data_IF_488961590583
#
_entry.id   IF_488961590583
#
_cell.length_a   1.000
_cell.length_b   1.000
_cell.length_c   1.000
_cell.angle_alpha   90.00
_cell.angle_beta   90.00
_cell.angle_gamma   90.00
#
_symmetry.space_group_name_H-M   'P 1'
#
loop_
_entity.id
_entity.type
_entity.pdbx_description
1 polymer ?
#
# COMPACT_ATOMS: atom_id res chain seq x y z
N UNK A 1 -62.53 20.86 11.84
CA UNK A 1 -61.26 21.82 12.43
C UNK A 1 -60.25 21.15 13.18
N UNK A 2 -58.94 20.37 13.22
CA UNK A 2 -57.96 20.65 14.04
C UNK A 2 -57.56 18.86 13.97
N UNK A 3 -56.68 18.44 12.53
CA UNK A 3 -55.18 18.58 12.94
C UNK A 3 -54.38 17.59 13.62
N UNK A 4 -54.51 15.88 12.67
CA UNK A 4 -53.61 14.97 13.09
C UNK A 4 -52.44 15.09 12.25
N UNK A 5 -50.97 15.59 12.66
CA UNK A 5 -50.09 15.73 12.30
C UNK A 5 -48.97 14.23 12.35
N UNK A 6 -49.29 13.85 10.82
CA UNK A 6 -48.71 12.26 10.67
C UNK A 6 -46.89 12.68 10.38
N UNK A 7 -46.27 11.83 11.07
CA UNK A 7 -45.10 11.59 11.64
C UNK A 7 -44.54 11.44 9.77
N UNK A 8 -43.63 11.94 9.18
CA UNK A 8 -42.70 12.26 7.81
C UNK A 8 -41.55 10.96 8.57
N UNK A 9 -41.43 9.74 8.07
CA UNK A 9 -40.00 8.79 8.16
C UNK A 9 -39.80 8.63 6.25
N UNK A 10 -38.73 9.49 5.41
CA UNK A 10 -37.93 9.39 4.38
C UNK A 10 -37.22 8.09 4.66
N UNK A 11 -37.54 7.10 4.02
CA UNK A 11 -36.80 5.32 3.68
C UNK A 11 -36.30 5.97 2.55
N UNK A 12 -35.26 6.36 2.13
CA UNK A 12 -34.30 6.95 0.77
C UNK A 12 -34.20 5.32 0.25
N UNK A 13 -34.55 4.68 -0.15
CA UNK A 13 -33.76 3.24 -0.48
C UNK A 13 -33.56 3.62 -2.61
N UNK A 14 -32.52 4.37 -2.70
CA UNK A 14 -32.28 4.47 -4.34
C UNK A 14 -31.83 2.58 -4.67
N UNK A 15 -32.60 2.94 -5.45
CA UNK A 15 -33.06 1.81 -6.83
C UNK A 15 -31.33 1.63 -7.68
N UNK A 16 -30.66 0.80 -7.94
CA UNK A 16 -29.29 0.21 -8.40
C UNK A 16 -30.25 0.43 -10.22
N UNK A 17 -30.39 1.09 -10.85
CA UNK A 17 -30.40 1.13 -11.96
C UNK A 17 -29.57 0.83 -12.92
N UNK A 18 -29.19 -0.29 -13.28
CA UNK A 18 -28.23 -0.87 -13.77
C UNK A 18 -28.43 -1.56 -15.25
N UNK A 19 -28.80 -0.34 -16.32
CA UNK A 19 -29.79 -0.77 -17.23
C UNK A 19 -28.71 -0.24 -18.45
N UNK A 20 -27.35 -0.26 -18.32
CA UNK A 20 -25.95 -0.39 -19.43
C UNK A 20 -25.25 -1.46 -19.53
N UNK A 21 -25.86 -2.27 -19.67
CA UNK A 21 -25.41 -3.60 -20.08
C UNK A 21 -25.46 -3.82 -21.74
N UNK A 22 -24.08 -3.65 -22.46
CA UNK A 22 -24.57 -4.32 -23.57
C UNK A 22 -24.47 -5.48 -24.22
N UNK A 23 -25.20 -5.97 -24.70
CA UNK A 23 -25.75 -7.11 -24.99
C UNK A 23 -25.00 -7.87 -26.10
N UNK A 24 -23.81 -8.87 -25.71
CA UNK A 24 -22.72 -9.72 -26.61
C UNK A 24 -23.79 -10.46 -27.07
N UNK A 25 -24.22 -9.99 -28.58
CA UNK A 25 -24.38 -11.38 -29.43
C UNK A 25 -23.36 -11.53 -30.60
N UNK A 26 -22.50 -13.12 -30.28
CA UNK A 26 -21.88 -13.95 -31.10
C UNK A 26 -21.12 -14.66 -30.28
N UNK A 27 -21.34 -15.99 -30.36
CA UNK A 27 -20.55 -16.61 -29.33
C UNK A 27 -19.87 -17.95 -31.01
N UNK A 28 -18.37 -17.62 -31.04
CA UNK A 28 -17.73 -18.22 -31.67
C UNK A 28 -16.60 -18.42 -30.75
N UNK A 29 -16.60 -19.84 -30.46
CA UNK A 29 -15.49 -20.29 -29.58
C UNK A 29 -14.29 -20.60 -30.51
N UNK A 30 -13.25 -19.93 -30.10
CA UNK A 30 -12.16 -20.52 -30.77
C UNK A 30 -10.65 -20.88 -29.50
N UNK A 31 -10.56 -21.76 -29.39
CA UNK A 31 -9.53 -22.40 -28.04
C UNK A 31 -8.00 -22.07 -28.89
N UNK A 32 -7.35 -20.77 -27.82
CA UNK A 32 -5.98 -20.53 -28.10
C UNK A 32 -5.52 -19.43 -27.86
N UNK A 33 -4.59 -19.74 -27.24
CA UNK A 33 -3.63 -18.93 -26.46
C UNK A 33 -3.83 -17.39 -25.90
N UNK A 34 -3.34 -16.81 -24.58
CA UNK A 34 -3.18 -15.79 -24.29
C UNK A 34 -2.21 -15.21 -24.87
N UNK A 35 -2.30 -13.98 -25.66
CA UNK A 35 -1.38 -13.07 -26.46
C UNK A 35 -1.54 -12.35 -25.55
N UNK A 36 -0.23 -11.40 -24.64
CA UNK A 36 -0.28 -9.83 -24.17
C UNK A 36 -0.69 -8.89 -24.82
N UNK A 37 -1.58 -7.68 -23.99
CA UNK A 37 -1.80 -6.74 -24.12
C UNK A 37 -0.59 -5.66 -24.53
N UNK A 38 -0.67 -4.97 -25.88
CA UNK A 38 0.54 -4.13 -26.50
C UNK A 38 0.45 -3.08 -25.04
N UNK A 39 2.38 -3.22 -25.34
CA UNK A 39 3.47 -2.34 -24.54
C UNK A 39 2.48 -0.97 -25.06
N UNK A 40 2.42 0.06 -24.25
CA UNK A 40 2.22 1.97 -23.70
C UNK A 40 2.93 2.45 -22.74
N UNK A 41 3.96 2.75 -23.29
CA UNK A 41 4.98 3.69 -22.18
C UNK A 41 5.62 3.23 -21.24
N UNK A 42 7.35 2.24 -21.59
CA UNK A 42 8.12 1.80 -20.57
C UNK A 42 8.99 3.16 -20.57
N UNK A 43 8.16 3.80 -19.37
CA UNK A 43 9.63 4.60 -18.65
C UNK A 43 9.88 2.97 -17.33
N UNK A 44 11.05 3.11 -17.43
CA UNK A 44 11.18 1.36 -16.20
C UNK A 44 10.85 1.48 -14.83
N UNK A 45 9.56 0.68 -15.40
CA UNK A 45 9.34 0.31 -13.31
C UNK A 45 10.37 -0.01 -13.03
N UNK A 46 11.02 0.89 -12.29
CA UNK A 46 12.32 0.48 -11.49
C UNK A 46 11.81 -0.03 -10.06
N UNK A 47 11.71 -1.29 -10.23
CA UNK A 47 11.76 -2.01 -9.28
C UNK A 47 12.90 -2.06 -8.21
N UNK A 48 12.13 -1.99 -6.99
CA UNK A 48 13.42 -1.51 -5.93
C UNK A 48 14.08 -3.18 -5.68
N UNK A 49 15.02 -3.11 -5.60
CA UNK A 49 16.10 -4.20 -5.29
C UNK A 49 15.89 -4.73 -4.30
N UNK A 50 15.44 -6.58 -4.07
CA UNK A 50 15.72 -7.35 -3.05
C UNK A 50 16.35 -7.04 -1.66
N UNK A 51 15.56 -7.57 -0.45
CA UNK A 51 16.51 -7.09 0.50
C UNK A 51 17.92 -7.47 1.08
N UNK A 52 18.30 -8.17 0.04
CA UNK A 52 19.71 -8.73 -0.15
C UNK A 52 20.96 -7.87 -0.92
N UNK A 53 19.94 -7.28 -1.45
CA UNK A 53 20.74 -6.11 -2.52
C UNK A 53 20.67 -4.93 -2.23
N UNK A 54 19.64 -4.16 -1.16
CA UNK A 54 19.39 -3.16 -0.75
C UNK A 54 20.66 -2.25 -0.16
N UNK A 55 21.38 -1.57 -0.89
CA UNK A 55 22.46 -1.03 0.13
C UNK A 55 21.86 -0.10 1.36
N UNK A 56 20.80 0.40 1.27
CA UNK A 56 20.30 1.00 3.00
C UNK A 56 20.04 0.03 3.82
N UNK A 57 19.71 -0.94 3.53
CA UNK A 57 19.65 -2.13 4.39
C UNK A 57 20.46 -2.75 4.92
N UNK A 58 21.25 -3.29 4.29
CA UNK A 58 22.84 -3.25 4.52
C UNK A 58 23.87 -2.42 4.95
N UNK A 59 23.69 -1.43 5.20
CA UNK A 59 24.42 -0.07 5.84
C UNK A 59 24.92 -0.72 7.50
N UNK A 60 26.07 -0.54 7.31
CA UNK A 60 26.52 -0.96 8.55
C UNK A 60 26.39 -0.46 9.74
N UNK A 61 25.77 0.71 9.67
CA UNK A 61 24.81 1.97 10.93
C UNK A 61 23.56 1.02 11.59
N UNK A 62 23.21 0.12 10.78
CA UNK A 62 22.11 -0.62 11.11
C UNK A 62 22.35 -1.55 11.95
N UNK A 63 21.46 -1.85 13.29
CA UNK A 63 21.82 -2.60 13.86
C UNK A 63 20.93 -3.44 14.09
N UNK A 64 21.19 -4.98 14.04
CA UNK A 64 19.91 -6.22 13.94
C UNK A 64 19.50 -5.95 15.49
N UNK A 65 18.29 -6.00 15.46
CA UNK A 65 17.00 -5.74 17.03
C UNK A 65 16.51 -7.33 16.91
N UNK A 66 17.11 -7.66 16.09
CA UNK A 66 15.97 -9.16 16.44
C UNK A 66 14.61 -9.02 15.50
N UNK A 67 14.04 -10.49 15.13
CA UNK A 67 12.93 -10.17 14.66
C UNK A 67 12.83 -9.92 13.14
N UNK A 68 13.76 -9.86 12.29
CA UNK A 68 13.85 -9.23 11.04
C UNK A 68 13.52 -7.77 11.31
N UNK A 69 14.07 -6.88 12.53
CA UNK A 69 13.97 -5.78 12.58
C UNK A 69 15.57 -5.05 12.58
N UNK A 70 15.72 -3.84 12.30
CA UNK A 70 16.61 -3.16 12.14
C UNK A 70 16.87 -1.66 12.91
N UNK A 71 17.55 -1.06 13.63
CA UNK A 71 17.27 0.13 14.18
C UNK A 71 18.80 1.06 14.16
N UNK A 72 18.62 2.04 13.84
CA UNK A 72 19.75 3.31 14.12
C UNK A 72 19.40 4.31 15.05
N UNK A 73 20.76 5.00 15.29
CA UNK A 73 20.93 5.83 16.41
C UNK A 73 20.12 5.52 17.85
N UNK A 74 20.39 6.82 19.02
CA UNK A 74 20.37 6.43 20.26
C UNK A 74 19.25 7.84 20.98
N UNK A 75 18.06 7.18 21.66
CA UNK A 75 17.26 8.04 22.34
C UNK A 75 16.15 8.82 21.78
N UNK A 76 16.12 9.97 21.60
CA UNK A 76 14.85 10.78 20.62
C UNK A 76 15.02 10.29 19.14
N UNK A 77 16.79 10.47 19.03
CA UNK A 77 16.92 10.08 17.32
C UNK A 77 16.79 8.12 17.20
N UNK A 78 16.62 7.44 17.60
CA UNK A 78 16.24 6.34 17.96
C UNK A 78 15.56 6.16 16.62
N UNK A 79 15.30 5.23 15.36
CA UNK A 79 14.50 4.74 14.44
C UNK A 79 14.47 3.29 14.35
N UNK A 80 13.99 2.68 14.08
CA UNK A 80 13.98 1.31 13.57
C UNK A 80 12.80 1.25 12.13
N UNK A 81 13.15 0.20 11.30
CA UNK A 81 13.75 -0.25 10.18
C UNK A 81 13.01 -1.74 9.90
N UNK A 82 11.72 -1.79 8.60
CA UNK A 82 11.46 -3.49 8.74
C UNK A 82 11.34 -3.58 7.07
N UNK A 83 11.70 -4.66 7.02
CA UNK A 83 11.23 -4.78 5.28
C UNK A 83 10.28 -5.26 4.82
N UNK A 84 9.96 -4.35 3.85
CA UNK A 84 8.17 -4.92 3.43
C UNK A 84 8.66 -5.77 2.01
N UNK A 85 8.18 -7.07 2.55
CA UNK A 85 8.15 -7.70 1.25
C UNK A 85 7.47 -8.21 0.02
N UNK A 86 6.12 -7.14 0.15
CA UNK A 86 4.98 -6.40 -0.40
C UNK A 86 5.43 -5.87 -1.59
N UNK A 87 6.13 -4.44 -0.84
CA UNK A 87 6.55 -3.35 -1.66
C UNK A 87 8.26 -3.58 -2.13
N UNK A 88 8.53 -3.99 -1.74
CA UNK A 88 10.52 -4.12 -2.03
C UNK A 88 10.98 -3.39 -1.23
N UNK A 89 10.22 -2.22 0.01
CA UNK A 89 10.63 -1.33 0.67
C UNK A 89 11.13 -1.06 2.19
N UNK A 90 11.59 -0.02 2.09
CA UNK A 90 11.96 -0.23 4.19
C UNK A 90 10.74 0.52 4.97
N UNK A 91 10.32 0.25 5.61
CA UNK A 91 9.40 0.73 6.79
C UNK A 91 10.02 1.29 7.68
N UNK A 92 9.79 2.85 8.14
CA UNK A 92 10.83 3.11 8.97
C UNK A 92 9.17 3.43 10.27
N UNK A 93 10.06 3.83 11.46
CA UNK A 93 9.59 4.03 12.57
C UNK A 93 10.05 4.85 13.43
N UNK A 94 9.58 5.55 14.10
CA UNK A 94 10.28 6.56 15.61
C UNK A 94 10.63 5.44 16.76
N UNK A 95 11.25 6.06 17.51
CA UNK A 95 11.45 5.54 19.14
C UNK A 95 10.76 4.74 19.72
N UNK A 96 9.36 5.20 19.47
CA UNK A 96 8.00 4.73 19.97
C UNK A 96 7.67 3.36 19.16
N UNK A 97 8.25 3.22 18.01
CA UNK A 97 7.40 2.26 17.08
C UNK A 97 6.50 2.71 16.42
N UNK A 98 5.85 4.17 16.31
CA UNK A 98 4.96 4.92 15.56
C UNK A 98 5.48 5.05 13.63
N UNK A 99 4.77 4.64 13.03
CA UNK A 99 5.09 4.55 11.54
C UNK A 99 5.45 6.06 11.42
N UNK A 100 6.39 6.10 10.41
CA UNK A 100 7.07 7.40 10.01
C UNK A 100 6.82 7.81 8.07
N UNK A 101 6.59 6.26 7.84
CA UNK A 101 6.60 5.87 6.18
C UNK A 101 7.62 4.97 5.58
N UNK A 102 7.36 4.98 4.35
CA UNK A 102 8.44 4.28 3.44
C UNK A 102 9.76 5.00 2.59
N UNK A 103 10.98 4.18 3.36
CA UNK A 103 11.65 4.59 2.50
C UNK A 103 12.53 3.94 1.39
N UNK A 104 13.07 4.58 0.02
CA UNK A 104 13.63 3.87 -0.71
C UNK A 104 14.73 2.86 -0.35
N UNK A 105 15.23 1.85 -0.47
CA UNK A 105 15.79 1.06 -0.22
C UNK A 105 17.03 1.32 -1.37
N UNK A 106 17.13 1.78 -1.96
CA UNK A 106 18.37 2.36 -2.94
C UNK A 106 19.10 3.53 -2.14
N UNK A 107 18.17 4.50 -1.89
CA UNK A 107 18.62 5.89 -1.93
C UNK A 107 18.71 6.46 -0.17
N UNK A 108 17.86 5.39 0.29
CA UNK A 108 17.98 5.49 1.79
C UNK A 108 16.51 7.50 2.48
N UNK A 109 16.02 7.80 1.16
CA UNK A 109 15.13 8.72 0.75
C UNK A 109 13.76 8.23 1.62
N UNK A 110 12.88 8.73 1.92
CA UNK A 110 11.64 8.66 2.73
C UNK A 110 10.77 9.73 1.34
N UNK A 111 10.25 8.43 1.02
CA UNK A 111 9.24 8.63 -0.60
C UNK A 111 7.29 8.46 0.07
N UNK A 112 6.91 7.70 1.04
CA UNK A 112 5.81 7.88 1.61
C UNK A 112 5.47 8.13 2.84
N UNK A 113 4.59 8.72 3.02
CA UNK A 113 4.42 9.58 4.90
C UNK A 113 3.84 8.89 5.45
N UNK A 114 4.06 8.77 6.98
CA UNK A 114 3.43 8.12 8.18
C UNK A 114 2.07 7.64 7.55
N UNK A 115 1.50 6.38 8.52
CA UNK A 115 0.96 6.01 8.33
C UNK A 115 -0.21 6.14 9.81
N UNK A 116 -1.46 6.85 10.32
CA UNK A 116 -1.52 7.12 11.33
C UNK A 116 -2.18 6.06 11.92
N UNK A 117 -1.91 5.03 13.30
CA UNK A 117 -1.95 4.30 13.90
C UNK A 117 -1.21 2.56 13.49
N UNK A 118 -0.43 2.51 12.75
CA UNK A 118 0.67 1.86 12.16
C UNK A 118 1.54 2.05 13.19
N UNK A 119 1.94 0.49 13.98
CA UNK A 119 2.94 0.83 14.58
C UNK A 119 3.65 -0.59 14.70
N UNK A 120 5.11 -0.64 14.84
CA UNK A 120 5.70 -2.00 14.79
C UNK A 120 5.51 -2.63 16.08
N UNK A 121 4.97 -4.16 16.22
CA UNK A 121 5.40 -4.98 17.14
C UNK A 121 6.42 -5.21 17.85
N UNK A 122 6.30 -5.33 19.17
CA UNK A 122 7.74 -5.48 20.03
C UNK A 122 7.74 -6.63 19.90
#
# INVERSE_FOLDING_TARGET
AGAEIVNQVSDSAQDDDTSDIPKIDDVSEVAGTGAPMPDGGGEDRKENPNKSESPTWKDKKMKNEGNGVKSTGKGKKKRFYDWDYTHNDIEVYDRNRRHLGSMNPTTGKMYKGPVKGRVLPK
#
